data_IF_103883097975
#
_entry.id   IF_103883097975
#
_cell.length_a   1.000
_cell.length_b   1.000
_cell.length_c   1.000
_cell.angle_alpha   90.00
_cell.angle_beta   90.00
_cell.angle_gamma   90.00
#
_symmetry.space_group_name_H-M   'P 1'
#
loop_
_entity.id
_entity.type
_entity.pdbx_description
1 polymer ?
#
# COMPACT_ATOMS: atom_id res chain seq x y z
N UNK A 1 1.44 11.06 10.10
CA UNK A 1 1.42 9.96 11.57
C UNK A 1 0.82 8.64 10.39
N UNK A 2 0.86 7.58 11.05
CA UNK A 2 0.38 5.99 10.09
C UNK A 2 -0.31 5.95 11.17
N UNK A 3 -1.27 5.27 11.15
CA UNK A 3 -2.41 4.28 11.79
C UNK A 3 -2.29 2.88 11.80
N UNK A 4 -1.98 1.86 12.83
CA UNK A 4 -1.94 1.16 12.94
C UNK A 4 -2.98 -0.02 12.96
N UNK A 5 -3.72 -1.00 11.77
CA UNK A 5 -4.75 -1.83 12.01
C UNK A 5 -4.72 -2.98 11.64
N UNK A 6 -5.83 -3.52 12.39
CA UNK A 6 -6.03 -5.14 11.50
C UNK A 6 -7.64 -5.39 11.24
N UNK A 7 -7.14 -5.87 9.82
CA UNK A 7 -8.92 -6.03 9.83
C UNK A 7 -8.89 -7.80 8.99
N UNK A 8 -10.21 -8.25 9.34
CA UNK A 8 -10.78 -9.51 9.11
C UNK A 8 -10.70 -9.97 7.19
N UNK A 9 -10.03 -10.55 6.66
CA UNK A 9 -10.03 -10.83 5.52
C UNK A 9 -11.50 -11.11 5.05
N UNK A 10 -12.03 -11.56 5.31
CA UNK A 10 -13.60 -11.85 5.05
C UNK A 10 -14.20 -11.05 4.46
N UNK A 11 -13.98 -10.11 5.72
CA UNK A 11 -14.82 -8.56 5.82
C UNK A 11 -14.35 -7.61 4.58
N UNK A 12 -13.08 -7.75 4.30
CA UNK A 12 -12.24 -6.62 3.53
C UNK A 12 -12.12 -7.57 1.96
N UNK A 13 -12.69 -8.59 1.49
CA UNK A 13 -12.11 -9.22 0.48
C UNK A 13 -12.13 -8.53 -0.75
N UNK A 14 -12.74 -7.41 -0.35
CA UNK A 14 -12.80 -6.61 -1.80
C UNK A 14 -11.58 -5.15 -1.89
N UNK A 15 -10.99 -5.08 -0.75
CA UNK A 15 -10.02 -4.34 -0.40
C UNK A 15 -8.81 -5.30 -0.73
N UNK A 16 -8.77 -6.36 -0.80
CA UNK A 16 -7.76 -7.68 -0.91
C UNK A 16 -7.61 -8.05 -2.57
N UNK A 17 -9.10 -7.59 -2.85
CA UNK A 17 -8.71 -7.93 -4.67
C UNK A 17 -8.43 -6.48 -5.38
N UNK A 18 -8.49 -5.51 -4.67
CA UNK A 18 -7.35 -4.38 -5.29
C UNK A 18 -6.15 -4.75 -5.48
N UNK A 19 -5.39 -4.91 -4.31
CA UNK A 19 -4.38 -5.61 -3.78
C UNK A 19 -3.79 -6.72 -4.88
N UNK A 20 -4.91 -7.28 -5.96
CA UNK A 20 -4.50 -8.94 -6.28
C UNK A 20 -4.33 -9.39 -5.52
N UNK A 21 -5.07 -9.82 -4.34
CA UNK A 21 -5.04 -11.09 -3.56
C UNK A 21 -5.86 -11.21 -3.05
N UNK A 22 -6.24 -12.60 -2.18
CA UNK A 22 -7.31 -12.89 -1.72
C UNK A 22 -7.29 -13.68 -0.65
N UNK A 23 -8.61 -14.01 -0.10
CA UNK A 23 -8.06 -14.55 1.72
C UNK A 23 -7.66 -15.83 1.19
N UNK A 24 -7.11 -16.46 0.61
CA UNK A 24 -5.82 -17.80 0.44
C UNK A 24 -4.77 -17.41 0.44
N UNK A 25 -4.28 -15.65 0.43
CA UNK A 25 -2.95 -15.33 0.38
C UNK A 25 -2.40 -14.50 1.97
N UNK A 26 -3.72 -14.93 2.91
CA UNK A 26 -3.52 -14.22 3.98
C UNK A 26 -2.48 -14.77 5.38
N UNK A 27 -1.84 -14.87 6.15
CA UNK A 27 -1.51 -13.64 6.07
C UNK A 27 -0.95 -12.21 5.67
N UNK A 28 -1.51 -10.85 5.23
CA UNK A 28 -0.33 -10.13 4.65
C UNK A 28 -0.72 -8.80 5.79
N UNK A 29 0.84 -7.85 5.22
CA UNK A 29 0.68 -6.65 5.71
C UNK A 29 0.94 -5.36 4.00
N UNK A 30 -0.36 -4.39 4.31
CA UNK A 30 -0.37 -3.27 3.68
C UNK A 30 -0.51 -2.13 3.99
N UNK A 31 -0.11 -0.97 3.30
CA UNK A 31 0.24 0.45 3.86
C UNK A 31 -1.27 1.14 2.45
N UNK A 32 -2.12 1.95 2.95
CA UNK A 32 -3.24 2.33 2.32
C UNK A 32 -2.80 3.74 2.40
N UNK A 33 -1.96 4.59 1.38
CA UNK A 33 -1.73 6.27 1.75
C UNK A 33 -3.03 7.02 1.26
N UNK A 34 -4.15 6.02 1.24
CA UNK A 34 -5.08 7.04 0.41
C UNK A 34 -5.02 7.58 -1.06
N UNK A 35 -3.71 7.05 -1.29
CA UNK A 35 -3.37 7.41 -2.92
C UNK A 35 -3.61 5.67 -3.46
N UNK A 36 -2.33 5.52 -3.27
CA UNK A 36 -2.23 3.92 -3.53
C UNK A 36 -1.92 2.86 -2.34
N UNK A 37 -2.41 1.74 -2.58
CA UNK A 37 -1.42 0.80 -1.77
C UNK A 37 -0.70 0.03 -1.60
N UNK A 38 0.53 0.09 -0.75
CA UNK A 38 2.08 -0.60 -0.96
C UNK A 38 1.99 -2.13 0.04
N UNK A 39 1.64 -3.28 -0.59
CA UNK A 39 2.15 -4.38 -0.03
C UNK A 39 3.94 -4.84 0.22
N UNK A 40 3.95 -5.33 1.89
CA UNK A 40 5.29 -5.53 2.49
C UNK A 40 5.49 -6.72 1.93
N UNK A 41 6.91 -6.57 1.46
CA UNK A 41 7.19 -7.61 0.59
C UNK A 41 6.96 -9.28 0.93
N UNK A 42 7.16 -9.44 2.01
CA UNK A 42 7.07 -10.81 2.90
C UNK A 42 6.62 -10.64 3.82
N UNK A 43 5.56 -11.60 4.41
CA UNK A 43 4.88 -11.69 5.87
C UNK A 43 5.70 -12.03 6.94
N UNK A 44 6.96 -13.09 6.20
CA UNK A 44 7.36 -13.79 7.55
C UNK A 44 8.54 -13.05 7.96
N UNK A 45 9.22 -11.89 7.15
CA UNK A 45 10.23 -10.72 7.76
C UNK A 45 9.55 -9.87 8.79
N UNK A 46 8.01 -9.49 8.84
CA UNK A 46 7.38 -8.94 10.09
C UNK A 46 8.50 -8.98 11.82
N UNK A 47 8.89 -10.03 12.14
CA UNK A 47 9.54 -10.38 13.21
C UNK A 47 11.10 -10.06 12.85
N UNK A 48 11.88 -9.47 11.78
CA UNK A 48 12.83 -9.44 11.21
C UNK A 48 13.15 -7.61 11.81
N UNK A 49 14.16 -7.44 13.01
CA UNK A 49 14.35 -6.19 13.45
C UNK A 49 14.26 -5.34 12.28
N UNK A 50 13.50 -4.10 12.56
CA UNK A 50 13.82 -3.07 11.74
C UNK A 50 13.23 -2.99 9.97
N UNK A 51 12.82 -4.24 9.47
CA UNK A 51 11.88 -4.47 8.59
C UNK A 51 10.72 -3.64 7.90
N UNK A 52 9.78 -3.94 9.19
CA UNK A 52 8.76 -3.11 9.31
C UNK A 52 8.77 -1.40 9.57
N UNK A 53 10.00 -1.29 10.25
CA UNK A 53 10.28 0.33 10.60
C UNK A 53 10.71 0.72 8.83
N UNK A 54 11.59 -0.06 7.97
CA UNK A 54 12.17 0.49 7.40
C UNK A 54 11.01 0.89 5.84
N UNK A 55 9.92 -0.09 5.92
CA UNK A 55 8.21 0.18 5.43
C UNK A 55 8.15 1.01 5.44
N UNK A 56 7.84 1.44 6.83
CA UNK A 56 7.07 2.91 7.16
C UNK A 56 8.21 4.40 6.41
N UNK A 57 9.67 4.48 6.47
CA UNK A 57 10.59 5.04 6.28
C UNK A 57 10.18 5.10 4.72
N UNK A 58 10.18 4.26 4.32
CA UNK A 58 10.19 3.90 2.38
C UNK A 58 8.73 4.60 2.35
N UNK A 59 7.62 4.56 3.10
CA UNK A 59 6.44 5.30 2.64
C UNK A 59 6.92 6.47 2.79
N UNK A 60 7.37 7.92 3.77
CA UNK A 60 7.58 8.77 4.77
C UNK A 60 8.58 9.17 3.24
N UNK A 61 9.30 8.75 2.66
CA UNK A 61 10.77 9.26 1.86
C UNK A 61 10.06 9.32 0.50
N UNK A 62 8.83 8.64 -0.02
CA UNK A 62 8.38 8.61 -0.85
C UNK A 62 8.94 7.46 -2.30
N UNK A 63 9.99 6.53 -2.16
CA UNK A 63 10.05 5.45 -1.97
C UNK A 63 9.43 4.72 -2.49
N UNK A 64 8.56 3.98 -2.01
CA UNK A 64 7.74 2.90 -2.42
C UNK A 64 6.52 3.90 -3.45
N UNK A 65 6.06 4.79 -3.91
CA UNK A 65 5.64 5.68 -4.83
C UNK A 65 6.25 5.86 -5.92
N UNK A 66 7.82 6.46 -5.43
CA UNK A 66 8.74 6.13 -6.83
C UNK A 66 8.95 5.10 -7.61
N UNK A 67 9.26 3.05 -6.77
CA UNK A 67 9.34 2.61 -6.96
C UNK A 67 7.96 1.60 -8.42
N UNK A 68 7.07 1.88 -6.94
CA UNK A 68 5.60 1.57 -7.77
C UNK A 68 5.34 2.03 -9.50
N UNK A 69 5.95 3.38 -10.00
CA UNK A 69 5.91 4.30 -11.22
C UNK A 69 7.16 3.36 -12.20
N UNK A 70 8.62 3.54 -11.42
CA UNK A 70 9.20 3.56 -12.30
C UNK A 70 9.98 2.35 -12.00
N UNK A 71 9.70 0.98 -10.63
CA UNK A 71 10.23 -0.01 -10.68
C UNK A 71 11.55 0.25 -10.00
N UNK A 72 12.21 -0.55 -9.33
CA UNK A 72 13.57 0.00 -7.70
C UNK A 72 14.52 0.64 -8.31
N UNK A 73 15.14 1.21 -7.04
CA UNK A 73 16.07 2.34 -7.10
C UNK A 73 17.14 1.55 -8.28
N UNK A 74 18.03 2.25 -8.70
CA UNK A 74 19.49 1.38 -9.27
C UNK A 74 20.32 0.82 -8.85
N UNK A 75 20.22 1.62 -7.04
CA UNK A 75 21.58 0.59 -6.30
C UNK A 75 20.66 -0.47 -6.04
N UNK A 76 19.59 -1.16 -6.28
CA UNK A 76 18.81 -2.34 -6.09
C UNK A 76 18.41 -3.17 -7.34
N UNK A 77 18.89 -2.54 -8.61
CA UNK A 77 18.70 -3.03 -9.55
C UNK A 77 20.00 -4.12 -10.34
N UNK A 78 20.98 -4.47 -9.48
CA UNK A 78 21.94 -5.22 -9.79
C UNK A 78 21.55 -7.11 -9.80
N UNK A 79 19.91 -6.88 -9.70
CA UNK A 79 19.17 -8.31 -9.52
C UNK A 79 18.21 -8.60 -10.38
N UNK A 80 17.45 -7.82 -11.24
CA UNK A 80 16.42 -7.82 -11.66
C UNK A 80 16.17 -6.94 -13.52
N UNK A 81 16.26 -7.23 -14.57
CA UNK A 81 15.79 -6.97 -15.27
C UNK A 81 14.43 -6.84 -15.69
N UNK A 82 14.00 -5.56 -15.54
CA UNK A 82 12.17 -5.64 -16.11
C UNK A 82 11.76 -4.20 -16.34
N UNK A 83 11.65 -3.85 -17.17
CA UNK A 83 10.20 -3.87 -18.11
C UNK A 83 9.46 -2.09 -17.45
N UNK A 84 9.64 -0.85 -17.71
CA UNK A 84 8.57 0.25 -17.01
C UNK A 84 7.20 -0.37 -17.98
N UNK A 85 6.40 -0.49 -16.98
CA UNK A 85 4.86 -0.25 -17.37
C UNK A 85 4.78 1.04 -16.49
N UNK A 86 4.00 2.33 -17.37
CA UNK A 86 3.44 3.14 -16.54
C UNK A 86 2.32 2.59 -16.96
N UNK A 87 1.60 2.20 -15.92
CA UNK A 87 0.02 1.46 -15.47
C UNK A 87 -0.33 2.64 -14.94
N UNK A 88 -1.88 3.27 -14.93
CA UNK A 88 -2.64 4.32 -14.07
C UNK A 88 -2.99 2.93 -12.76
N UNK A 89 -2.56 3.78 -11.70
CA UNK A 89 -2.81 2.96 -10.57
C UNK A 89 -3.87 2.04 -9.95
N UNK A 90 -3.66 1.31 -9.03
CA UNK A 90 -5.33 0.89 -8.53
C UNK A 90 -5.42 2.17 -7.09
N UNK A 91 -6.47 2.79 -7.09
CA UNK A 91 -6.69 3.73 -6.32
C UNK A 91 -7.06 3.23 -4.95
N UNK A 92 -6.56 3.32 -3.61
CA UNK A 92 -7.35 3.34 -2.37
C UNK A 92 -8.23 3.07 -2.39
N UNK A 93 -8.86 1.98 -1.86
CA UNK A 93 -10.27 1.57 -1.68
C UNK A 93 -10.37 1.73 -0.11
N UNK A 94 -9.87 2.00 0.83
CA UNK A 94 -10.29 2.83 1.58
C UNK A 94 -10.82 4.45 1.85
N UNK A 95 -10.12 4.79 0.60
CA UNK A 95 -10.53 6.30 0.38
C UNK A 95 -12.21 6.37 0.37
N UNK A 96 -12.65 5.25 0.18
CA UNK A 96 -14.28 5.26 -0.17
C UNK A 96 -15.31 5.00 0.93
N UNK A 97 -14.42 4.38 2.08
CA UNK A 97 -14.81 4.83 3.61
C UNK A 97 -14.54 5.99 4.38
N UNK A 98 -13.79 7.02 3.89
CA UNK A 98 -14.12 8.34 4.44
C UNK A 98 -15.08 9.17 4.28
N UNK A 99 -15.90 10.22 4.98
CA UNK A 99 -17.15 11.17 4.75
C UNK A 99 -16.90 11.22 3.18
N UNK A 100 -17.87 10.87 3.13
CA UNK A 100 -18.22 11.13 1.21
C UNK A 100 -18.85 12.63 1.22
N UNK A 101 -18.94 12.99 0.02
CA UNK A 101 -19.16 14.02 -0.40
C UNK A 101 -20.94 14.26 -0.82
N UNK A 102 -21.08 13.56 -1.27
CA UNK A 102 -22.36 12.94 -1.45
C UNK A 102 -23.55 13.13 -0.27
N UNK A 103 -22.88 13.32 1.21
CA UNK A 103 -24.04 13.04 1.96
C UNK A 103 -23.31 14.74 2.94
N UNK A 104 -21.60 14.89 2.68
CA UNK A 104 -21.43 15.92 3.53
C UNK A 104 -20.89 17.00 2.49
N UNK A 105 -20.92 18.60 3.16
CA UNK A 105 -19.93 19.67 2.70
C UNK A 105 -18.67 19.50 3.63
N UNK A 106 -17.62 19.26 2.94
CA UNK A 106 -16.74 18.66 4.13
C UNK A 106 -15.69 20.43 3.91
N UNK A 107 -15.59 20.29 5.40
CA UNK A 107 -14.74 21.82 5.76
C UNK A 107 -13.49 21.67 5.89
N UNK A 108 -12.65 20.38 6.07
CA UNK A 108 -11.19 20.61 5.22
C UNK A 108 -11.25 18.99 4.19
N UNK A 109 -10.04 19.34 2.99
CA UNK A 109 -9.55 17.95 2.78
C UNK A 109 -8.82 17.68 3.93
N UNK A 110 -8.92 16.69 4.29
CA UNK A 110 -8.34 16.22 5.61
C UNK A 110 -7.07 15.25 4.50
N UNK A 111 -6.57 15.38 4.11
CA UNK A 111 -5.92 14.08 2.77
C UNK A 111 -4.35 14.80 2.26
#
# INVERSE_FOLDING_TARGET
SVNFLTADGQKFAHPLHHLGKSTADLPLIAIDSFRHMYLFPNFADIDVPGKLKQFLKDLYSGKLHREFHYGPDPSEQAKLDGQKTVTSPPESTFKKLAPSKNRYTLLKDEL
#
